data_IF_191422568394
#
_entry.id   IF_191422568394
#
_cell.length_a   1.000
_cell.length_b   1.000
_cell.length_c   1.000
_cell.angle_alpha   90.00
_cell.angle_beta   90.00
_cell.angle_gamma   90.00
#
_symmetry.space_group_name_H-M   'P 1'
#
loop_
_entity.id
_entity.type
_entity.pdbx_description
1 polymer ?
#
# COMPACT_ATOMS: atom_id res chain seq x y z
N UNK A 1 0.04 -25.75 -4.08
CA UNK A 1 0.58 -24.64 -3.16
C UNK A 1 2.17 -23.70 -3.32
N UNK A 2 2.14 -22.90 -3.90
CA UNK A 2 3.24 -22.77 -4.87
C UNK A 2 4.14 -21.79 -3.11
N UNK A 3 4.95 -22.61 -2.97
CA UNK A 3 5.89 -21.86 -1.68
C UNK A 3 6.67 -20.79 -2.20
N UNK A 4 6.47 -19.51 -1.44
CA UNK A 4 6.87 -18.47 -2.03
C UNK A 4 8.18 -18.74 -1.90
N UNK A 5 9.53 -17.74 -1.82
CA UNK A 5 11.03 -18.20 -1.37
C UNK A 5 11.15 -17.23 -0.57
N UNK A 6 10.05 -16.32 -0.59
CA UNK A 6 10.42 -15.57 1.56
C UNK A 6 9.49 -16.19 2.31
N UNK A 7 9.03 -17.30 2.26
CA UNK A 7 8.29 -18.45 3.33
C UNK A 7 9.05 -19.35 3.90
N UNK A 8 10.45 -19.07 3.40
CA UNK A 8 11.51 -20.01 4.52
C UNK A 8 12.08 -19.64 5.48
N UNK A 9 11.35 -20.82 6.78
CA UNK A 9 11.21 -20.49 7.89
C UNK A 9 12.70 -20.57 8.24
N UNK A 10 13.92 -19.87 8.06
CA UNK A 10 14.97 -19.67 9.05
C UNK A 10 14.85 -20.61 10.76
N UNK A 11 15.95 -21.65 10.53
CA UNK A 11 16.15 -21.88 11.84
C UNK A 11 15.95 -21.17 13.18
N UNK A 12 15.30 -21.50 14.05
CA UNK A 12 15.44 -20.69 15.11
C UNK A 12 16.57 -19.83 16.04
N UNK A 13 17.47 -20.37 15.43
CA UNK A 13 19.35 -20.05 15.91
C UNK A 13 19.47 -18.80 14.61
N UNK A 14 19.12 -19.22 13.23
CA UNK A 14 19.19 -18.35 12.32
C UNK A 14 18.44 -17.04 12.58
N UNK A 15 17.01 -17.49 12.57
CA UNK A 15 15.85 -16.29 13.50
C UNK A 15 16.27 -15.31 13.82
N UNK A 16 16.79 -15.97 15.26
CA UNK A 16 17.52 -15.15 16.28
C UNK A 16 18.51 -14.15 15.97
N UNK A 17 19.94 -14.46 14.91
CA UNK A 17 20.69 -14.14 14.59
C UNK A 17 20.65 -12.59 13.47
N UNK A 18 19.23 -12.56 12.70
CA UNK A 18 18.84 -11.86 12.02
C UNK A 18 17.71 -10.86 12.83
N UNK A 19 17.50 -11.19 13.97
CA UNK A 19 16.52 -10.57 14.39
C UNK A 19 17.95 -9.35 15.31
N UNK A 20 18.74 -10.03 15.75
CA UNK A 20 19.85 -9.10 16.52
C UNK A 20 20.49 -8.03 15.47
N UNK A 21 20.78 -8.59 14.56
CA UNK A 21 21.06 -7.53 13.10
C UNK A 21 20.22 -6.98 13.06
N UNK A 22 18.97 -6.66 12.87
CA UNK A 22 17.80 -5.82 12.63
C UNK A 22 17.68 -4.77 13.56
N UNK A 23 17.97 -5.47 14.86
CA UNK A 23 17.38 -4.75 15.88
C UNK A 23 18.93 -3.40 16.09
N UNK A 24 19.73 -4.50 15.83
CA UNK A 24 21.38 -3.35 15.86
C UNK A 24 21.44 -2.10 14.62
N UNK A 25 20.48 -2.60 13.70
CA UNK A 25 20.68 -1.63 12.70
C UNK A 25 19.73 -0.85 12.24
N UNK A 26 18.71 -1.09 13.60
CA UNK A 26 17.49 0.05 13.61
C UNK A 26 17.77 0.62 14.75
N UNK A 27 19.33 0.66 15.83
CA UNK A 27 19.48 1.18 16.68
C UNK A 27 18.47 0.67 18.43
N UNK A 28 17.74 0.42 18.20
CA UNK A 28 17.05 -0.95 19.04
C UNK A 28 17.23 -1.94 19.81
N UNK A 29 16.60 -2.66 20.76
CA UNK A 29 16.85 -3.59 21.19
C UNK A 29 15.79 -4.68 20.80
N UNK A 30 15.94 -6.11 20.67
CA UNK A 30 15.11 -7.26 19.94
C UNK A 30 13.99 -7.27 20.37
N UNK A 31 13.82 -6.96 21.73
CA UNK A 31 12.31 -6.76 22.08
C UNK A 31 11.83 -5.66 21.90
N UNK A 32 12.39 -4.73 21.66
CA UNK A 32 11.59 -3.31 20.64
C UNK A 32 11.13 -3.59 19.21
N UNK A 33 11.76 -4.89 18.49
CA UNK A 33 11.89 -5.13 16.94
C UNK A 33 10.50 -6.15 17.17
N UNK A 34 10.88 -7.04 18.48
CA UNK A 34 9.41 -8.01 18.48
C UNK A 34 7.72 -7.12 18.70
N UNK A 35 8.04 -5.96 19.77
CA UNK A 35 6.89 -5.23 20.13
C UNK A 35 6.30 -4.20 18.38
N UNK A 36 7.22 -4.32 17.73
CA UNK A 36 6.62 -3.70 16.16
C UNK A 36 6.23 -4.56 15.37
N UNK A 37 6.61 -5.74 15.59
CA UNK A 37 6.13 -6.83 15.01
C UNK A 37 4.96 -7.18 14.69
N UNK A 38 4.77 -7.10 16.21
CA UNK A 38 3.46 -7.38 17.03
C UNK A 38 2.74 -6.10 16.27
N UNK A 39 2.45 -4.76 16.31
CA UNK A 39 1.72 -3.96 15.93
C UNK A 39 1.81 -3.90 14.64
N UNK A 40 2.53 -4.30 14.03
CA UNK A 40 2.21 -4.35 12.11
C UNK A 40 1.88 -5.59 11.77
N UNK A 41 2.01 -6.17 12.56
CA UNK A 41 0.66 -8.09 12.64
C UNK A 41 -0.65 -7.18 12.69
N UNK A 42 -1.12 -6.33 13.53
CA UNK A 42 -2.07 -5.85 14.27
C UNK A 42 -2.75 -5.07 13.05
N UNK A 43 -1.71 -4.10 12.45
CA UNK A 43 -2.41 -3.45 11.52
C UNK A 43 -2.86 -4.02 9.93
N UNK A 44 -1.74 -4.80 9.72
CA UNK A 44 -2.08 -6.16 8.23
C UNK A 44 -3.11 -6.49 9.09
N UNK A 45 -3.43 -7.60 9.92
CA UNK A 45 -5.13 -7.62 10.76
C UNK A 45 -5.81 -6.75 10.07
N UNK A 46 -6.13 -5.48 10.65
CA UNK A 46 -7.02 -5.05 10.67
C UNK A 46 -7.26 -4.23 9.21
N UNK A 47 -6.36 -4.35 8.13
CA UNK A 47 -6.27 -4.01 6.97
C UNK A 47 -7.03 -4.55 6.49
N UNK A 48 -6.52 -6.04 6.47
CA UNK A 48 -7.33 -7.40 5.73
C UNK A 48 -8.42 -7.71 6.03
N UNK A 49 -9.04 -7.64 7.42
CA UNK A 49 -10.40 -7.33 7.98
C UNK A 49 -11.64 -6.41 7.11
N UNK A 50 -11.07 -5.26 6.70
CA UNK A 50 -11.48 -4.12 5.65
C UNK A 50 -12.04 -5.18 4.66
N UNK A 51 -13.56 -5.26 4.21
CA UNK A 51 -14.14 -5.71 3.01
C UNK A 51 -13.56 -4.95 1.91
N UNK A 52 -14.05 -5.40 0.81
CA UNK A 52 -13.46 -5.05 -0.07
C UNK A 52 -14.00 -3.45 -0.97
N UNK A 53 -15.42 -4.33 -0.29
CA UNK A 53 -16.27 -2.85 -0.86
C UNK A 53 -16.08 -2.12 -0.12
N UNK A 54 -15.42 -2.08 1.05
CA UNK A 54 -15.68 -0.60 2.03
C UNK A 54 -13.81 0.25 1.76
N UNK A 55 -13.40 -0.59 1.44
CA UNK A 55 -11.83 -0.25 0.61
C UNK A 55 -11.86 1.17 -0.09
N UNK A 56 -11.31 2.03 0.36
CA UNK A 56 -11.03 3.04 -0.44
C UNK A 56 -10.13 2.82 -1.74
N UNK A 57 -11.21 2.67 -2.41
CA UNK A 57 -10.59 2.43 -4.34
C UNK A 57 -10.33 3.84 -5.29
N UNK A 58 -8.84 4.37 -5.38
CA UNK A 58 -8.57 5.58 -6.03
C UNK A 58 -9.20 4.75 -7.65
N UNK A 59 -10.37 6.20 -8.05
CA UNK A 59 -10.41 5.37 -9.26
C UNK A 59 -9.56 6.32 -10.46
N UNK A 60 -8.42 6.36 -10.30
CA UNK A 60 -7.52 7.10 -10.86
C UNK A 60 -6.49 5.90 -11.16
N UNK A 61 -6.72 6.29 -13.27
CA UNK A 61 -6.45 5.02 -14.15
C UNK A 61 -5.13 4.47 -13.77
N UNK A 62 -4.11 5.78 -13.41
CA UNK A 62 -2.89 5.55 -12.64
C UNK A 62 -2.92 4.24 -11.65
N UNK A 63 -3.80 4.00 -10.75
CA UNK A 63 -3.34 3.04 -9.74
C UNK A 63 -4.47 2.12 -10.00
N UNK A 64 -5.44 2.22 -10.91
CA UNK A 64 -6.11 1.26 -11.42
C UNK A 64 -5.52 0.27 -12.41
N UNK A 65 -4.88 1.01 -13.40
CA UNK A 65 -4.51 0.49 -14.82
C UNK A 65 -2.74 0.47 -14.98
N UNK A 66 -2.03 -1.12 -15.41
CA UNK A 66 -1.19 -0.89 -15.67
C UNK A 66 -0.89 -2.07 -14.56
N UNK A 67 -1.45 -2.61 -13.56
CA UNK A 67 -0.91 -3.54 -13.13
C UNK A 67 -1.41 -4.93 -13.22
N UNK A 68 -0.70 -5.82 -14.06
CA UNK A 68 -1.23 -6.94 -14.41
C UNK A 68 -1.36 -7.48 -16.27
N UNK A 69 -1.71 -8.09 -16.89
CA UNK A 69 -0.86 -8.02 -18.49
C UNK A 69 -1.99 -7.13 -18.90
N UNK A 70 -1.31 -7.02 -20.12
CA UNK A 70 -1.52 -6.06 -20.94
C UNK A 70 -2.91 -6.16 -22.27
N UNK A 71 -4.12 -5.86 -21.36
CA UNK A 71 -5.07 -6.20 -21.44
C UNK A 71 -6.21 -4.90 -22.18
N UNK A 72 -7.29 -4.99 -22.57
CA UNK A 72 -8.03 -3.34 -23.01
C UNK A 72 -8.66 -2.63 -21.93
N UNK A 73 -8.53 -3.45 -20.56
CA UNK A 73 -9.20 -3.21 -19.25
C UNK A 73 -8.41 -2.75 -18.65
N UNK A 74 -6.74 -3.42 -18.78
CA UNK A 74 -5.67 -2.98 -18.06
C UNK A 74 -4.18 -1.96 -18.38
N UNK A 75 -4.80 -1.59 -19.50
CA UNK A 75 -3.97 -0.44 -20.27
C UNK A 75 -4.65 0.79 -20.24
N UNK A 76 -3.87 2.05 -19.81
CA UNK A 76 -3.69 3.04 -19.86
C UNK A 76 -3.89 3.97 -21.32
N UNK A 77 -5.35 4.64 -21.56
CA UNK A 77 -4.98 4.72 -22.93
C UNK A 77 -4.51 6.67 -22.68
N UNK A 78 -3.86 7.18 -23.67
CA UNK A 78 -3.36 8.15 -24.32
C UNK A 78 -4.40 9.07 -23.75
N UNK A 79 -4.26 10.34 -23.02
CA UNK A 79 -4.83 11.32 -22.22
C UNK A 79 -5.92 10.68 -21.15
N UNK A 80 -5.91 10.12 -21.05
CA UNK A 80 -6.89 9.56 -19.85
C UNK A 80 -6.26 9.25 -18.71
N UNK A 81 -5.19 10.01 -18.07
CA UNK A 81 -4.45 10.56 -16.97
C UNK A 81 -4.88 11.80 -17.02
N UNK A 82 -4.93 12.29 -18.10
CA UNK A 82 -5.07 13.42 -18.41
C UNK A 82 -7.02 14.12 -18.16
N UNK A 83 -7.28 13.68 -18.56
CA UNK A 83 -9.06 13.13 -18.49
C UNK A 83 -9.70 13.38 -16.98
N UNK A 84 -9.02 12.82 -16.44
CA UNK A 84 -9.43 12.42 -14.82
C UNK A 84 -8.86 13.56 -14.52
N UNK A 85 -7.81 13.76 -13.87
CA UNK A 85 -7.58 15.65 -13.18
C UNK A 85 -8.46 16.36 -13.31
N UNK A 86 -8.58 17.04 -14.69
CA UNK A 86 -9.78 17.55 -15.19
C UNK A 86 -10.89 17.31 -14.82
N UNK A 87 -11.64 16.03 -14.26
CA UNK A 87 -12.65 16.25 -13.94
C UNK A 87 -13.02 16.42 -12.58
N UNK A 88 -11.53 15.49 -11.47
CA UNK A 88 -11.57 15.69 -10.01
C UNK A 88 -11.39 17.61 -10.11
N UNK A 89 -10.86 18.48 -10.82
CA UNK A 89 -10.88 19.71 -10.69
C UNK A 89 -12.00 20.24 -10.71
N UNK A 90 -12.64 19.59 -11.46
CA UNK A 90 -14.30 20.35 -11.78
C UNK A 90 -15.24 20.23 -10.54
N UNK A 91 -14.85 18.55 -9.82
CA UNK A 91 -15.80 18.28 -8.91
C UNK A 91 -15.60 19.14 -7.13
N UNK A 92 -14.44 19.41 -7.60
CA UNK A 92 -14.06 20.16 -6.52
C UNK A 92 -14.26 21.57 -6.55
N UNK A 93 -14.80 22.19 -8.26
CA UNK A 93 -15.41 23.55 -7.92
C UNK A 93 -16.18 23.99 -7.64
N UNK A 94 -16.99 23.38 -6.29
CA UNK A 94 -18.17 23.75 -6.17
C UNK A 94 -18.42 24.72 -4.53
N UNK A 95 -17.60 25.30 -4.18
CA UNK A 95 -17.75 25.87 -3.22
C UNK A 95 -16.23 26.96 -2.57
N UNK A 96 -15.98 27.80 -3.20
CA UNK A 96 -15.35 29.23 -2.40
C UNK A 96 -15.33 30.25 -3.29
N UNK A 97 -16.32 31.04 -3.52
CA UNK A 97 -16.65 32.23 -3.94
C UNK A 97 -15.53 32.88 -2.93
N UNK A 98 -14.48 33.50 -3.53
CA UNK A 98 -13.86 35.13 -2.92
C UNK A 98 -13.78 35.73 -4.18
N UNK A 99 -15.05 36.86 -4.28
CA UNK A 99 -14.67 38.05 -5.38
C UNK A 99 -13.51 38.78 -4.53
N UNK A 100 -12.68 39.75 -5.22
CA UNK A 100 -11.83 40.62 -5.19
C UNK A 100 -12.22 41.42 -5.89
N UNK A 101 -12.52 42.12 -5.27
CA UNK A 101 -12.08 43.96 -6.38
C UNK A 101 -11.13 44.13 -6.09
#
# INVERSE_FOLDING_TARGET
>A
MTDQPWQQSASPEEQRTIDEKIAARMGITVEQLHELDRQVAADVRARDAVPADERVTDSNPKFTKGFGPDTSENTIRPGEIREYYRKSDADDGGGAGTDRT
#
